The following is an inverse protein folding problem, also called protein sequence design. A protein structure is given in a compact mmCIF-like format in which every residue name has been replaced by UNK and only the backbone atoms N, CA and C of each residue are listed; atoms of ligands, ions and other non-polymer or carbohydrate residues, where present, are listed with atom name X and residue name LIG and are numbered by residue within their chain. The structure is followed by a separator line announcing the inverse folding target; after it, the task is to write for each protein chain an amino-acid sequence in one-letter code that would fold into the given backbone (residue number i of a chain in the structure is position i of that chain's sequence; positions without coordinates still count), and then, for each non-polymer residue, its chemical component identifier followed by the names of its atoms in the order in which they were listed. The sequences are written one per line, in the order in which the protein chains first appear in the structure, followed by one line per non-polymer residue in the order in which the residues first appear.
data_IF_522899361543
#
_entry.id   IF_522899361543
#
_cell.length_a   1.000
_cell.length_b   1.000
_cell.length_c   1.000
_cell.angle_alpha   90.00
_cell.angle_beta   90.00
_cell.angle_gamma   90.00
#
_symmetry.space_group_name_H-M   'P 1'
#
loop_
_entity.id
_entity.type
_entity.pdbx_description
1 polymer ?
#
# COMPACT_ATOMS: atom_id res chain seq x y z
N UNK A 1 -4.04 -25.14 33.45
CA UNK A 1 -4.12 -25.10 32.51
C UNK A 1 -5.27 -24.26 31.90
N UNK A 2 -4.81 -23.25 30.94
CA UNK A 2 -5.69 -22.57 30.54
C UNK A 2 -6.34 -22.98 29.04
N UNK A 3 -7.11 -23.33 29.22
CA UNK A 3 -8.28 -24.17 28.43
C UNK A 3 -7.77 -23.20 26.79
N UNK A 4 -7.54 -23.68 25.81
CA UNK A 4 -7.06 -23.13 24.66
C UNK A 4 -8.39 -22.61 24.01
N UNK A 5 -9.06 -21.07 24.36
CA UNK A 5 -10.17 -20.49 23.25
C UNK A 5 -9.47 -20.44 21.91
N UNK A 6 -9.45 -20.80 20.82
CA UNK A 6 -9.60 -20.13 19.76
C UNK A 6 -9.96 -18.88 19.67
N UNK A 7 -9.05 -17.79 19.71
CA UNK A 7 -9.61 -16.13 19.88
C UNK A 7 -9.81 -15.90 18.40
N UNK A 8 -10.70 -15.53 17.97
CA UNK A 8 -11.11 -15.18 16.09
C UNK A 8 -10.03 -13.78 15.83
N UNK A 9 -9.35 -13.58 14.65
CA UNK A 9 -8.62 -12.77 14.58
C UNK A 9 -9.23 -11.63 15.14
N UNK A 10 -8.90 -10.13 15.20
CA UNK A 10 -9.84 -9.04 15.61
C UNK A 10 -9.21 -7.79 14.70
N UNK A 11 -10.11 -6.81 14.70
CA UNK A 11 -10.11 -5.97 13.80
C UNK A 11 -9.36 -5.08 14.69
N UNK A 12 -9.26 -3.42 13.25
CA UNK A 12 -8.50 -3.00 14.35
C UNK A 12 -9.00 -1.66 14.66
N UNK A 13 -10.38 -1.64 15.37
CA UNK A 13 -11.17 -0.84 16.06
C UNK A 13 -11.40 -2.21 17.32
N UNK A 14 -11.19 -3.20 17.45
CA UNK A 14 -10.66 -3.84 18.86
C UNK A 14 -9.16 -3.97 19.19
N UNK A 15 -8.32 -3.71 18.57
CA UNK A 15 -6.96 -3.50 18.69
C UNK A 15 -6.59 -2.19 19.26
N UNK A 16 -7.58 -1.33 18.49
CA UNK A 16 -7.45 -0.09 19.72
C UNK A 16 -7.80 0.08 20.89
N UNK A 17 -8.78 -0.70 21.17
CA UNK A 17 -9.61 -0.67 22.60
C UNK A 17 -8.63 -1.67 23.71
N UNK A 18 -8.26 -2.57 22.92
CA UNK A 18 -6.85 -3.58 23.20
C UNK A 18 -5.66 -2.65 24.32
N UNK A 19 -5.10 -2.30 22.84
CA UNK A 19 -4.32 -0.53 23.34
C UNK A 19 -4.35 -0.05 24.61
N UNK A 20 -5.90 0.57 24.82
CA UNK A 20 -6.56 1.24 25.80
C UNK A 20 -6.16 0.64 27.44
N UNK A 21 -7.06 -0.54 27.30
CA UNK A 21 -7.23 -1.51 28.39
C UNK A 21 -6.13 -2.04 28.91
N UNK A 22 -5.23 -3.09 28.36
CA UNK A 22 -4.46 -3.28 28.27
C UNK A 22 -3.31 -4.18 27.25
N UNK A 23 -2.11 -3.70 26.89
CA UNK A 23 -1.44 -3.98 25.93
C UNK A 23 -0.71 -5.02 25.82
N UNK A 24 -0.47 -5.25 26.84
CA UNK A 24 0.36 -6.97 26.72
C UNK A 24 -0.25 -8.38 25.80
N UNK A 25 0.40 -9.00 26.20
CA UNK A 25 -0.05 -10.29 25.54
C UNK A 25 0.69 -10.99 23.72
N UNK A 26 0.42 -11.61 22.99
CA UNK A 26 1.48 -11.85 21.96
C UNK A 26 -0.13 -11.50 20.70
N UNK A 27 0.73 -10.77 19.85
CA UNK A 27 0.19 -10.00 18.42
C UNK A 27 0.72 -10.30 17.44
N UNK A 28 -0.09 -11.34 16.52
CA UNK A 28 0.55 -11.21 14.63
C UNK A 28 0.16 -10.17 14.46
N UNK A 29 0.41 -9.33 14.10
CA UNK A 29 0.42 -8.15 12.66
C UNK A 29 0.78 -8.18 11.37
N UNK A 30 -0.42 -8.08 10.50
CA UNK A 30 0.68 -8.69 8.82
C UNK A 30 -1.15 -8.16 7.99
N UNK A 31 -0.22 -7.87 6.85
CA UNK A 31 -1.08 -7.69 5.39
C UNK A 31 -0.64 -6.69 4.73
N UNK A 32 -1.29 -6.56 3.85
CA UNK A 32 -0.60 -5.34 2.59
C UNK A 32 -0.37 -4.34 2.83
N UNK A 33 -0.99 -3.75 4.09
CA UNK A 33 -1.14 -2.12 4.29
C UNK A 33 0.42 -2.12 5.54
N UNK A 34 1.30 -1.81 4.77
CA UNK A 34 2.94 -2.01 5.34
C UNK A 34 2.67 -0.55 6.63
N UNK A 35 2.06 0.46 6.49
CA UNK A 35 1.92 1.61 7.01
C UNK A 35 0.94 1.12 7.98
N UNK A 36 0.00 0.71 8.16
CA UNK A 36 -0.81 0.17 9.31
C UNK A 36 0.25 -0.90 10.28
N UNK A 37 0.40 -2.01 9.97
CA UNK A 37 1.11 -2.77 10.38
C UNK A 37 2.05 -1.97 11.12
N UNK A 38 3.27 -1.19 10.46
CA UNK A 38 4.04 -0.25 11.54
C UNK A 38 3.40 0.71 12.54
N UNK A 39 2.20 1.41 12.05
CA UNK A 39 1.31 1.81 12.80
C UNK A 39 1.25 1.74 14.64
N UNK A 40 0.82 0.27 14.57
CA UNK A 40 0.29 -0.64 15.30
C UNK A 40 1.22 -1.30 16.18
N UNK A 41 2.50 -1.62 15.78
CA UNK A 41 3.53 -1.80 16.59
C UNK A 41 3.80 -0.55 17.37
N UNK A 42 4.35 0.16 16.51
CA UNK A 42 4.36 1.59 17.26
C UNK A 42 3.56 1.80 18.34
N UNK A 43 2.52 1.71 18.29
CA UNK A 43 1.09 2.21 19.39
C UNK A 43 1.04 0.95 20.30
N UNK A 44 1.11 0.03 20.18
CA UNK A 44 1.41 -1.05 21.16
C UNK A 44 3.00 -0.98 22.10
N UNK A 45 4.07 -0.70 21.18
CA UNK A 45 5.09 -0.62 21.91
C UNK A 45 5.22 0.42 23.00
N UNK A 46 4.91 1.59 22.44
CA UNK A 46 4.88 3.25 23.00
C UNK A 46 3.37 2.81 24.48
N UNK A 47 2.74 1.96 24.33
CA UNK A 47 1.11 1.51 25.48
C UNK A 47 2.20 0.58 26.12
N UNK A 48 3.58 -0.05 25.97
CA UNK A 48 3.73 -1.44 26.93
C UNK A 48 4.77 -0.57 27.62
N UNK A 49 5.54 0.16 26.87
CA UNK A 49 6.88 0.36 27.10
C UNK A 49 6.80 2.08 28.24
N UNK A 50 7.30 2.40 29.67
CA UNK A 50 7.77 3.45 29.84
C UNK A 50 8.66 4.31 28.82
N UNK A 51 8.63 5.38 28.87
CA UNK A 51 9.46 6.17 28.26
C UNK A 51 10.87 6.54 28.78
N UNK A 52 10.87 6.58 30.26
CA UNK A 52 11.94 6.47 31.10
C UNK A 52 12.34 5.34 30.89
N UNK A 53 12.31 4.05 30.81
CA UNK A 53 12.81 2.69 31.10
C UNK A 53 12.95 1.79 29.65
N UNK A 54 12.53 2.34 28.20
CA UNK A 54 12.16 1.82 27.01
C UNK A 54 13.27 1.03 26.65
N UNK A 55 14.63 2.01 26.73
CA UNK A 55 16.18 1.59 26.53
C UNK A 55 16.08 0.09 27.42
N UNK A 56 15.70 -0.22 28.24
CA UNK A 56 15.81 -1.67 29.30
C UNK A 56 14.94 -2.36 28.85
N UNK A 57 13.30 -2.00 28.43
CA UNK A 57 12.19 -2.75 28.19
C UNK A 57 11.75 -3.16 26.80
N UNK A 58 12.17 -2.23 26.11
CA UNK A 58 12.14 -2.86 24.22
C UNK A 58 12.95 -3.04 23.74
N UNK A 59 12.54 -4.75 23.39
CA UNK A 59 13.98 -5.69 22.27
C UNK A 59 13.03 -5.39 20.82
N UNK A 60 13.95 -5.18 20.05
CA UNK A 60 13.35 -5.50 18.48
C UNK A 60 14.42 -6.28 17.84
N UNK A 61 14.58 -7.69 17.29
CA UNK A 61 14.48 -8.19 16.31
C UNK A 61 14.27 -7.99 14.97
N UNK A 62 15.08 -7.70 14.11
CA UNK A 62 14.78 -8.27 12.56
C UNK A 62 15.23 -9.63 11.87
N UNK A 63 14.42 -9.95 11.29
CA UNK A 63 13.73 -11.17 10.71
C UNK A 63 15.36 -12.14 10.16
N UNK A 64 16.30 -11.75 9.62
CA UNK A 64 17.36 -12.31 9.00
C UNK A 64 18.28 -12.46 9.87
N UNK A 65 18.67 -12.32 11.24
CA UNK A 65 19.74 -12.71 11.63
C UNK A 65 19.73 -13.22 13.02
N UNK A 66 18.41 -13.37 13.78
CA UNK A 66 18.05 -13.95 15.01
C UNK A 66 17.49 -15.17 15.19
N UNK A 67 17.68 -16.29 16.31
CA UNK A 67 17.23 -17.28 16.27
C UNK A 67 15.98 -17.21 17.72
N UNK A 68 15.43 -17.78 17.46
CA UNK A 68 14.06 -18.15 18.53
C UNK A 68 14.22 -18.21 19.68
N UNK A 69 15.77 -19.03 20.06
CA UNK A 69 15.99 -19.01 21.42
C UNK A 69 16.27 -17.14 21.88
N UNK A 70 17.12 -16.56 21.17
CA UNK A 70 16.77 -15.10 21.63
C UNK A 70 15.84 -14.20 21.84
N UNK A 71 14.85 -14.90 21.21
CA UNK A 71 13.75 -14.19 21.44
C UNK A 71 13.18 -14.76 22.57
N UNK A 72 12.79 -16.36 22.60
CA UNK A 72 12.46 -16.77 24.24
C UNK A 72 13.11 -16.50 25.52
N UNK A 73 14.37 -15.77 25.17
CA UNK A 73 15.52 -15.51 26.32
C UNK A 73 14.71 -14.12 26.92
N UNK A 74 14.91 -12.76 25.79
CA UNK A 74 13.75 -12.45 25.86
C UNK A 74 12.53 -12.08 26.13
N UNK A 75 11.69 -12.79 25.91
CA UNK A 75 10.42 -12.69 26.13
C UNK A 75 10.54 -13.16 28.15
N UNK A 76 11.17 -14.42 28.36
CA UNK A 76 10.86 -14.77 29.73
C UNK A 76 11.88 -13.31 30.65
N UNK A 77 12.92 -12.65 30.18
CA UNK A 77 13.18 -11.54 31.00
C UNK A 77 12.38 -10.73 31.89
N UNK A 78 12.50 -10.74 32.98
CA UNK A 78 11.40 -9.86 33.79
C UNK A 78 11.84 -8.50 33.33
N UNK A 79 10.61 -7.30 33.47
CA UNK A 79 10.76 -6.07 33.21
C UNK A 79 11.78 -5.14 33.88
N UNK A 80 12.69 -3.93 33.69
CA UNK A 80 13.47 -3.76 33.95
C UNK A 80 12.99 -2.26 34.54
N UNK A 81 12.96 -2.47 36.12
CA UNK A 81 11.87 -0.83 36.70
C UNK A 81 10.87 -0.28 36.04
N UNK A 82 10.21 -1.33 35.22
CA UNK A 82 8.45 -1.09 34.48
C UNK A 82 7.72 -2.18 34.89
N UNK A 83 6.36 -1.66 34.93
CA UNK A 83 5.32 -2.72 35.08
C UNK A 83 5.40 -3.84 34.08
N UNK A 84 6.00 -3.35 32.76
CA UNK A 84 6.18 -4.27 31.33
C UNK A 84 7.25 -4.18 30.91
N UNK A 85 6.88 -5.06 29.88
CA UNK A 85 8.02 -4.57 28.34
C UNK A 85 7.48 -5.02 27.21
N UNK A 86 8.24 -4.97 25.69
CA UNK A 86 7.85 -5.03 24.99
C UNK A 86 8.97 -5.47 23.95
N UNK A 87 8.85 -7.02 23.30
CA UNK A 87 9.87 -7.66 22.99
C UNK A 87 9.01 -7.78 20.80
N UNK A 88 9.57 -7.05 20.10
CA UNK A 88 9.25 -7.08 18.88
C UNK A 88 10.23 -7.74 17.74
N UNK A 89 9.28 -8.80 17.11
CA UNK A 89 10.30 -9.39 15.37
C UNK A 89 9.43 -9.08 14.44
N UNK A 90 10.20 -8.69 13.82
CA UNK A 90 10.22 -8.14 12.31
C UNK A 90 10.21 -8.95 11.35
N UNK A 91 9.50 -9.57 10.51
CA UNK A 91 9.49 -9.99 8.94
C UNK A 91 10.52 -11.63 9.31
N UNK A 92 10.28 -12.29 10.35
CA UNK A 92 11.30 -13.53 10.79
C UNK A 92 10.62 -14.64 9.50
N UNK A 93 11.87 -15.18 9.26
CA UNK A 93 11.59 -16.08 7.93
C UNK A 93 11.56 -17.59 8.35
N UNK A 94 10.33 -18.33 8.79
CA UNK A 94 9.69 -19.81 9.03
C UNK A 94 10.26 -20.52 7.95
N UNK A 95 10.85 -20.00 6.90
CA UNK A 95 11.21 -21.37 5.08
C UNK A 95 12.43 -21.32 5.07
N UNK A 96 13.30 -20.86 6.48
CA UNK A 96 15.15 -21.16 6.05
C UNK A 96 15.29 -22.60 6.60
N UNK A 97 15.59 -23.50 5.58
CA UNK A 97 15.49 -24.98 5.76
C UNK A 97 17.20 -24.92 5.73
N UNK A 98 18.23 -24.41 6.09
CA UNK A 98 19.65 -24.05 6.17
C UNK A 98 19.88 -23.45 7.72
N UNK A 99 18.91 -23.24 8.63
CA UNK A 99 19.42 -22.70 10.03
C UNK A 99 18.64 -23.83 10.62
N UNK A 100 18.70 -24.87 10.37
CA UNK A 100 18.91 -26.82 10.83
C UNK A 100 18.12 -26.84 11.96
N UNK A 101 16.60 -26.98 11.93
CA UNK A 101 15.80 -27.32 12.97
C UNK A 101 14.53 -27.45 12.38
N UNK A 102 13.82 -28.35 11.90
CA UNK A 102 12.34 -28.66 12.03
C UNK A 102 11.68 -27.96 13.32
N UNK A 103 12.21 -27.50 14.16
CA UNK A 103 11.72 -27.05 15.45
C UNK A 103 10.94 -25.44 15.35
N UNK A 104 11.40 -24.96 14.80
CA UNK A 104 10.58 -23.28 14.80
C UNK A 104 9.38 -23.05 14.83
N UNK A 105 8.52 -24.07 14.42
CA UNK A 105 7.07 -23.57 14.86
C UNK A 105 6.75 -24.27 16.56
N UNK A 106 7.46 -25.61 16.96
CA UNK A 106 7.86 -25.86 18.27
C UNK A 106 8.29 -25.02 19.09
N UNK A 107 8.84 -24.27 18.63
CA UNK A 107 10.14 -23.10 18.91
C UNK A 107 9.24 -22.22 19.88
N UNK A 108 8.59 -21.19 18.50
CA UNK A 108 7.16 -20.54 18.00
C UNK A 108 5.78 -21.03 19.61
N UNK A 109 5.43 -21.61 19.21
CA UNK A 109 4.61 -22.65 20.55
C UNK A 109 5.05 -22.63 22.20
N UNK A 110 6.05 -22.90 22.26
CA UNK A 110 6.99 -22.81 23.15
C UNK A 110 7.04 -21.20 24.06
N UNK A 111 7.31 -20.11 22.46
CA UNK A 111 7.67 -18.80 23.56
C UNK A 111 6.36 -18.06 23.57
N UNK A 112 5.09 -18.46 22.86
CA UNK A 112 4.02 -17.97 23.11
C UNK A 112 3.17 -18.98 24.44
N UNK A 113 3.21 -19.78 24.70
CA UNK A 113 2.61 -20.34 25.97
C UNK A 113 3.63 -20.16 26.90
N UNK A 114 5.04 -19.53 26.95
CA UNK A 114 5.25 -19.12 28.01
C UNK A 114 5.90 -17.37 28.38
N UNK A 115 5.29 -16.86 27.28
CA UNK A 115 5.07 -15.43 27.34
C UNK A 115 4.20 -14.57 28.55
N UNK A 116 5.05 -13.75 29.16
CA UNK A 116 4.38 -13.73 30.85
C UNK A 116 3.64 -12.60 30.38
N UNK A 117 2.39 -12.48 31.66
CA UNK A 117 1.24 -11.02 31.67
C UNK A 117 1.47 -9.89 31.39
N UNK A 118 3.38 -9.39 31.98
CA UNK A 118 3.99 -8.22 31.35
C UNK A 118 4.26 -8.02 30.57
N UNK A 119 4.19 -8.86 29.38
CA UNK A 119 4.64 -8.93 27.81
C UNK A 119 4.40 -8.37 27.08
N UNK A 120 4.04 -7.45 26.31
CA UNK A 120 3.97 -7.52 25.11
C UNK A 120 4.65 -8.15 23.71
N UNK A 121 4.57 -9.01 23.30
CA UNK A 121 5.41 -9.72 21.96
C UNK A 121 4.72 -9.88 21.18
N UNK A 122 5.36 -9.47 19.94
CA UNK A 122 4.56 -8.18 18.55
C UNK A 122 5.57 -9.16 17.61
N UNK A 123 4.96 -10.41 16.83
CA UNK A 123 5.42 -10.35 15.35
C UNK A 123 4.69 -9.89 14.19
N UNK A 124 5.56 -9.32 13.38
CA UNK A 124 5.00 -8.04 12.51
C UNK A 124 5.40 -8.76 10.68
N UNK A 125 4.78 -8.61 9.72
CA UNK A 125 5.46 -8.51 9.04
C UNK A 125 4.06 -7.55 7.44
N UNK A 126 5.04 -6.68 7.73
CA UNK A 126 5.06 -5.45 6.90
C UNK A 126 5.39 -5.70 5.12
N UNK A 127 6.31 -6.18 5.05
CA UNK A 127 6.61 -6.52 3.61
C UNK A 127 6.10 -8.27 2.66
N UNK A 128 6.93 -9.13 3.64
CA UNK A 128 5.92 -10.43 2.83
C UNK A 128 5.94 -11.35 3.62
N UNK A 129 4.84 -11.64 3.75
CA UNK A 129 4.55 -13.55 4.60
C UNK A 129 5.31 -14.21 4.29
N UNK A 130 5.43 -15.17 5.29
CA UNK A 130 5.67 -16.30 5.04
C UNK A 130 5.72 -17.04 4.07
N UNK A 131 5.96 -17.75 3.16
CA UNK A 131 5.95 -18.22 1.98
C UNK A 131 5.19 -20.20 2.56
N UNK A 132 5.61 -20.44 3.74
CA UNK A 132 5.60 -21.72 4.14
C UNK A 132 4.87 -21.07 5.74
N UNK A 133 4.25 -22.40 6.15
CA UNK A 133 4.13 -22.50 7.34
C UNK A 133 3.02 -21.24 8.17
N UNK A 134 2.72 -20.32 7.76
CA UNK A 134 1.70 -18.90 8.01
C UNK A 134 0.73 -19.58 8.61
N UNK A 135 0.12 -20.65 7.43
CA UNK A 135 -1.46 -21.21 8.14
C UNK A 135 -1.16 -21.34 10.01
N UNK A 136 0.25 -22.52 9.68
CA UNK A 136 0.19 -22.70 10.99
C UNK A 136 0.73 -21.76 12.27
N UNK A 137 1.65 -21.32 12.09
CA UNK A 137 2.08 -19.57 13.05
C UNK A 137 0.30 -18.97 13.31
N UNK A 138 -0.50 -19.00 12.30
CA UNK A 138 -1.64 -17.90 12.54
C UNK A 138 -2.49 -18.95 13.01
N UNK A 139 -2.22 -20.35 13.16
CA UNK A 139 -3.31 -21.23 14.49
C UNK A 139 -2.53 -21.03 15.51
N UNK A 140 -1.28 -20.56 15.74
CA UNK A 140 -1.01 -20.10 16.94
C UNK A 140 -0.76 -19.38 17.73
N UNK A 141 -1.09 -18.35 16.97
CA UNK A 141 -1.60 -17.13 17.55
C UNK A 141 -3.02 -16.82 17.80
N UNK A 142 -3.79 -17.27 16.95
CA UNK A 142 -5.04 -17.65 17.51
C UNK A 142 -5.22 -18.41 18.54
N UNK A 143 -4.29 -18.96 19.45
CA UNK A 143 -4.38 -20.06 20.24
C UNK A 143 -4.29 -19.23 21.93
N UNK A 144 -2.89 -18.58 21.58
CA UNK A 144 -2.07 -17.99 22.63
C UNK A 144 -2.04 -16.20 22.80
N UNK A 145 -2.57 -16.11 21.56
CA UNK A 145 -2.84 -14.17 21.51
C UNK A 145 -4.15 -13.86 20.23
N UNK A 146 -3.16 -12.88 19.62
CA UNK A 146 -4.27 -12.30 18.32
C UNK A 146 -3.68 -12.29 17.46
N UNK A 147 -4.47 -12.06 16.61
CA UNK A 147 -4.31 -11.55 15.15
C UNK A 147 -4.80 -10.76 14.26
N UNK A 148 -4.16 -9.83 13.48
CA UNK A 148 -4.74 -8.82 13.08
C UNK A 148 -4.47 -8.71 11.27
N UNK A 149 -4.85 -8.69 10.59
CA UNK A 149 -4.59 -8.62 8.78
C UNK A 149 -5.51 -7.13 8.96
N UNK A 150 -4.13 -6.80 7.94
CA UNK A 150 -4.19 -5.39 7.75
C UNK A 150 -4.54 -5.40 6.19
N UNK A 151 -5.84 -5.92 5.49
CA UNK A 151 -5.29 -6.33 4.15
C UNK A 151 -5.35 -4.52 3.53
N UNK A 152 -5.27 -4.78 2.19
CA UNK A 152 -5.22 -3.76 1.53
C UNK A 152 -6.64 -2.73 1.57
N UNK A 153 -6.95 -1.83 2.14
CA UNK A 153 -8.15 -0.99 1.73
C UNK A 153 -8.52 -0.43 0.43
N UNK A 154 -10.04 -0.48 0.22
CA UNK A 154 -10.69 0.33 -0.68
C UNK A 154 -10.58 1.36 -0.57
N UNK A 155 -10.58 2.65 -2.08
CA UNK A 155 -10.60 3.86 -1.96
C UNK A 155 -11.45 4.38 -1.15
N UNK A 156 -13.02 3.47 -0.80
CA UNK A 156 -13.74 4.45 0.13
C UNK A 156 -13.22 4.58 1.39
N UNK A 157 -12.77 3.20 1.67
CA UNK A 157 -11.96 3.12 3.22
C UNK A 157 -10.81 4.05 3.26
N UNK A 158 -10.12 4.20 2.36
CA UNK A 158 -8.75 5.13 2.36
C UNK A 158 -9.41 6.43 2.43
N UNK A 159 -10.65 6.79 1.50
CA UNK A 159 -10.87 8.10 2.39
C UNK A 159 -11.95 8.72 3.07
N UNK A 160 -12.39 7.73 4.05
CA UNK A 160 -12.80 7.53 5.40
C UNK A 160 -11.60 7.58 6.33
N UNK A 161 -10.29 7.11 5.93
CA UNK A 161 -9.36 6.74 7.18
C UNK A 161 -8.44 8.20 6.69
N UNK A 162 -8.37 9.05 6.17
CA UNK A 162 -8.30 10.44 5.71
C UNK A 162 -9.27 11.55 6.44
N UNK A 163 -10.58 11.06 5.92
CA UNK A 163 -11.88 12.34 7.20
C UNK A 163 -11.31 11.92 8.62
N UNK A 164 -11.09 10.48 9.29
CA UNK A 164 -11.03 10.43 10.74
C UNK A 164 -9.47 11.14 10.83
N UNK A 165 -8.33 11.14 9.74
CA UNK A 165 -6.98 11.83 10.34
C UNK A 165 -7.16 13.46 9.93
N UNK A 166 -7.71 13.63 9.14
CA UNK A 166 -7.89 15.40 9.07
C UNK A 166 -8.46 15.82 10.26
N UNK A 167 -9.82 14.79 11.06
CA UNK A 167 -10.84 15.61 11.79
C UNK A 167 -9.14 15.39 13.57
N UNK A 168 -8.10 14.55 13.66
CA UNK A 168 -7.05 14.45 14.92
C UNK A 168 -6.70 15.78 14.24
N UNK A 169 -6.76 16.55 13.40
CA UNK A 169 -5.38 17.44 12.77
C UNK A 169 -6.13 18.93 13.15
N UNK A 170 -7.78 19.05 13.22
CA UNK A 170 -8.70 19.96 13.73
C UNK A 170 -9.28 20.46 12.40
N UNK A 171 -8.93 19.45 11.45
CA UNK A 171 -9.57 19.92 9.81
C UNK A 171 -10.24 18.48 9.66
N UNK A 172 -11.33 19.55 8.20
CA UNK A 172 -12.03 18.77 7.60
C UNK A 172 -12.31 18.62 5.99
N UNK A 173 -12.71 17.92 5.41
CA UNK A 173 -12.48 17.74 3.86
C UNK A 173 -14.32 18.41 3.55
N UNK A 174 -14.26 19.15 2.44
CA UNK A 174 -15.36 18.84 2.10
C UNK A 174 -16.08 17.33 1.55
N UNK A 175 -17.42 17.76 1.04
CA UNK A 175 -18.07 17.04 0.32
C UNK A 175 -16.93 16.36 -1.08
N UNK A 176 -16.91 14.78 -0.72
CA UNK A 176 -15.87 13.97 -2.08
C UNK A 176 -14.33 14.12 -2.30
N UNK A 177 -14.08 15.60 -1.35
CA UNK A 177 -12.63 16.02 -1.43
C UNK A 177 -11.93 14.94 -1.00
N UNK A 178 -11.89 14.25 0.08
CA UNK A 178 -10.61 13.09 0.38
C UNK A 178 -11.35 11.99 -0.52
N UNK A 179 -12.09 11.35 -1.13
CA UNK A 179 -12.30 10.85 -2.32
C UNK A 179 -11.52 10.85 -3.55
N UNK A 180 -11.20 12.50 -4.10
CA UNK A 180 -10.90 13.29 -4.62
C UNK A 180 -8.88 13.26 -4.57
N UNK A 181 -8.86 13.48 -3.23
CA UNK A 181 -7.62 13.07 -2.76
C UNK A 181 -6.90 11.80 -3.20
N UNK A 182 -8.03 10.78 -2.55
CA UNK A 182 -7.23 9.11 -2.94
C UNK A 182 -7.45 9.04 -4.65
N UNK A 183 -7.75 9.41 -5.51
CA UNK A 183 -8.01 9.32 -6.45
C UNK A 183 -7.12 9.88 -7.17
N UNK A 184 -6.17 11.43 -6.66
CA UNK A 184 -5.55 11.88 -7.41
C UNK A 184 -3.80 11.65 -6.62
N UNK A 185 -3.67 11.50 -5.27
CA UNK A 185 -2.42 10.68 -5.00
C UNK A 185 -2.11 9.16 -5.23
N UNK A 186 -3.27 8.75 -5.50
CA UNK A 186 -2.94 7.20 -5.56
C UNK A 186 -3.87 6.48 -4.26
N UNK A 187 -3.43 4.99 -4.50
CA UNK A 187 -4.01 4.43 -3.09
C UNK A 187 -2.65 4.08 -2.28
N UNK A 188 -1.82 4.30 -1.92
CA UNK A 188 -1.04 4.00 -1.23
C UNK A 188 -1.06 4.76 0.40
N UNK A 189 -1.08 4.27 1.71
CA UNK A 189 -2.03 4.82 2.33
C UNK A 189 -0.81 5.83 3.21
N UNK A 190 0.53 5.48 3.16
CA UNK A 190 1.88 6.15 3.71
C UNK A 190 1.88 7.55 2.67
N UNK A 191 1.72 7.81 1.43
CA UNK A 191 1.81 8.81 0.95
C UNK A 191 0.38 9.62 0.36
N UNK A 192 -0.68 8.69 1.10
CA UNK A 192 -1.76 9.68 1.29
C UNK A 192 -1.99 10.38 2.38
N UNK A 193 -1.64 9.48 3.74
CA UNK A 193 -1.00 10.18 5.20
C UNK A 193 -0.27 11.56 5.05
N UNK A 194 1.19 11.15 4.29
CA UNK A 194 2.12 12.27 4.15
C UNK A 194 1.22 13.43 3.77
N UNK A 195 0.98 13.22 2.25
CA UNK A 195 -0.45 14.57 1.42
C UNK A 195 -0.89 15.12 2.00
N UNK A 196 -1.89 14.21 3.43
CA UNK A 196 -2.86 14.97 4.23
C UNK A 196 -2.33 15.69 5.34
N UNK A 197 -0.57 15.09 5.75
CA UNK A 197 0.03 16.04 6.83
C UNK A 197 0.28 17.34 6.01
N UNK A 198 0.57 17.67 4.95
CA UNK A 198 0.97 18.97 3.87
C UNK A 198 -0.05 19.45 3.93
N UNK A 199 -1.14 19.21 3.31
CA UNK A 199 -2.34 19.12 3.37
C UNK A 199 -2.90 20.08 4.26
N UNK A 200 -3.03 20.08 5.93
CA UNK A 200 -3.67 20.25 6.78
C UNK A 200 -2.93 21.39 7.53
N UNK A 201 -1.19 21.25 7.10
CA UNK A 201 -0.52 22.02 7.22
C UNK A 201 -0.65 23.47 6.50
N UNK A 202 -0.91 23.26 5.23
CA UNK A 202 -0.97 24.85 4.17
C UNK A 202 -2.06 25.12 4.61
N UNK A 203 -3.29 24.40 4.51
CA UNK A 203 -4.93 25.13 4.54
C UNK A 203 -5.17 25.57 5.90
N UNK A 204 -5.39 26.70 5.64
CA UNK A 204 -5.58 28.24 7.11
C UNK A 204 -6.64 27.93 7.51
N UNK A 205 -8.00 27.37 6.15
CA UNK A 205 -9.52 27.47 6.73
C UNK A 205 -9.34 25.94 7.27
N UNK A 206 -10.50 26.16 8.19
CA UNK A 206 -11.09 24.69 8.65
C UNK A 206 -11.67 22.98 7.75
N UNK A 207 -11.76 23.91 6.33
CA UNK A 207 -12.15 22.56 5.70
C UNK A 207 -11.16 22.91 4.21
N UNK A 208 -11.04 21.64 3.64
CA UNK A 208 -9.80 20.94 2.89
C UNK A 208 -10.76 21.00 1.31
N UNK A 209 -10.80 21.91 0.78
CA UNK A 209 -11.49 21.10 -0.50
C UNK A 209 -10.68 20.97 -2.18
N UNK A 210 -11.32 20.54 -3.05
CA UNK A 210 -10.19 19.80 -4.07
C UNK A 210 -9.21 20.88 -4.64
N UNK A 211 -9.23 21.95 -4.44
CA UNK A 211 -8.59 23.74 -4.73
C UNK A 211 -7.19 23.13 -4.18
N UNK A 212 -7.21 23.05 -2.93
CA UNK A 212 -6.31 23.19 -2.07
C UNK A 212 -5.67 21.66 -2.18
N UNK A 213 -6.32 20.42 -3.02
CA UNK A 213 -5.45 19.46 -2.90
C UNK A 213 -4.63 19.40 -4.37
N UNK A 214 -5.62 19.66 -5.17
CA UNK A 214 -4.55 20.15 -6.81
C UNK A 214 -3.23 21.09 -6.75
N UNK A 215 -3.40 22.33 -5.56
CA UNK A 215 -2.49 23.00 -5.36
C UNK A 215 -1.02 22.65 -4.69
N UNK A 216 -1.64 21.59 -3.28
CA UNK A 216 -0.45 20.79 -2.31
C UNK A 216 -0.06 19.28 -2.94
N UNK A 217 -0.97 18.79 -3.20
CA UNK A 217 -0.64 17.24 -3.11
C UNK A 217 -0.06 17.14 -4.47
N UNK A 218 1.23 16.22 -4.46
CA UNK A 218 1.73 15.49 -5.60
C UNK A 218 0.83 14.69 -6.30
N UNK A 219 0.76 14.92 -7.64
CA UNK A 219 -0.42 13.51 -8.68
C UNK A 219 0.27 12.71 -8.69
N UNK A 220 -0.10 11.19 -8.45
CA UNK A 220 0.76 10.08 -8.80
C UNK A 220 0.68 10.19 -10.17
N UNK A 221 1.76 9.25 -10.85
CA UNK A 221 2.31 9.31 -12.37
C UNK A 221 0.93 8.60 -13.03
N UNK A 222 0.27 7.72 -12.36
CA UNK A 222 -0.86 6.89 -13.16
C UNK A 222 -1.64 8.57 -13.87
N UNK A 223 -2.16 8.95 -12.83
CA UNK A 223 -2.83 10.52 -12.85
C UNK A 223 -2.63 11.64 -13.73
N UNK A 224 -0.69 11.99 -13.61
CA UNK A 224 -0.14 12.88 -14.44
C UNK A 224 -0.28 12.06 -15.85
N UNK A 225 0.24 10.75 -16.26
CA UNK A 225 0.08 10.30 -17.31
C UNK A 225 -1.72 9.98 -17.46
N UNK A 226 -2.86 9.91 -17.21
CA UNK A 226 -3.69 9.79 -17.77
C UNK A 226 -4.45 11.26 -18.31
N UNK A 227 -3.64 12.51 -17.50
CA UNK A 227 -4.04 13.26 -18.03
C UNK A 227 -3.57 13.72 -19.08
N UNK A 228 -2.10 13.38 -19.40
CA UNK A 228 -1.01 13.38 -20.89
C UNK A 228 -2.25 12.74 -21.80
N UNK A 229 -2.72 11.72 -21.61
CA UNK A 229 -3.21 10.63 -22.64
C UNK A 229 -4.82 11.72 -23.26
N UNK A 230 -5.00 11.92 -22.35
CA UNK A 230 -6.37 13.01 -22.50
C UNK A 230 -6.53 13.84 -23.42
N UNK A 231 -5.11 14.62 -22.99
CA UNK A 231 -4.74 15.83 -23.84
C UNK A 231 -4.58 15.45 -25.44
N UNK A 232 -3.56 14.26 -25.39
CA UNK A 232 -3.38 13.56 -26.76
C UNK A 232 -4.55 13.56 -27.42
N UNK A 233 -5.84 12.52 -27.08
CA UNK A 233 -6.72 12.12 -27.43
C UNK A 233 -8.05 13.45 -27.88
N UNK A 234 -7.29 13.94 -26.61
CA UNK A 234 -8.20 15.54 -27.43
C UNK A 234 -7.23 16.56 -28.46
N UNK A 235 -6.42 15.96 -28.77
CA UNK A 235 -5.77 16.70 -29.75
C UNK A 235 -4.94 17.80 -29.15
N UNK A 236 -4.83 18.24 -27.82
CA UNK A 236 -4.20 19.59 -27.35
C UNK A 236 -2.80 19.01 -26.87
N UNK A 237 -1.96 18.34 -28.41
CA UNK A 237 -0.69 18.21 -28.28
C UNK A 237 -0.03 19.01 -27.62
N UNK A 238 0.41 19.96 -27.62
CA UNK A 238 1.22 20.71 -26.95
C UNK A 238 1.35 20.91 -25.33
N UNK A 239 0.05 20.52 -24.80
CA UNK A 239 -0.28 20.17 -23.60
C UNK A 239 0.58 18.81 -22.99
N UNK A 240 0.51 18.04 -24.42
CA UNK A 240 0.13 16.32 -23.80
C UNK A 240 2.36 16.46 -23.82
N UNK A 241 2.52 16.83 -24.76
CA UNK A 241 4.39 17.22 -24.98
C UNK A 241 4.91 18.22 -23.41
N UNK A 242 4.19 19.06 -23.26
CA UNK A 242 4.84 19.95 -22.09
C UNK A 242 4.68 19.45 -20.77
N UNK A 243 3.32 18.26 -20.26
CA UNK A 243 3.65 17.19 -19.80
C UNK A 243 4.78 16.12 -19.72
N UNK A 244 4.56 15.46 -20.76
CA UNK A 244 5.89 14.82 -20.82
C UNK A 244 7.16 15.17 -20.71
N UNK A 245 7.58 16.76 -21.01
CA UNK A 245 8.83 17.10 -20.94
C UNK A 245 9.07 17.42 -19.11
N UNK A 246 8.21 17.98 -18.58
CA UNK A 246 8.12 18.42 -17.15
C UNK A 246 7.95 16.86 -16.26
N UNK A 247 7.15 15.88 -16.49
CA UNK A 247 7.84 14.20 -15.96
C UNK A 247 8.75 13.78 -15.94
N UNK A 248 9.63 13.88 -17.02
CA UNK A 248 10.92 13.58 -17.54
C UNK A 248 11.95 14.76 -16.72
N UNK A 249 11.93 15.64 -17.05
CA UNK A 249 12.79 17.06 -16.73
C UNK A 249 12.55 17.49 -15.43
N UNK A 250 11.56 17.71 -15.23
CA UNK A 250 11.07 18.37 -13.77
C UNK A 250 11.25 17.55 -12.64
N UNK A 251 10.78 16.82 -12.68
CA UNK A 251 10.22 15.50 -11.67
C UNK A 251 10.92 14.25 -11.70
N UNK A 252 11.58 13.95 -12.63
CA UNK A 252 12.54 13.23 -12.80
C UNK A 252 12.30 11.64 -12.67
N UNK A 253 10.89 11.59 -13.15
CA UNK A 253 10.30 10.32 -13.25
C UNK A 253 11.17 9.60 -14.63
N UNK A 254 11.16 8.19 -13.89
CA UNK A 254 11.77 6.65 -14.58
C UNK A 254 11.18 6.84 -16.39
N UNK A 255 12.05 6.90 -17.15
CA UNK A 255 11.69 6.69 -18.48
C UNK A 255 10.53 5.28 -18.67
N UNK A 256 11.04 3.80 -18.06
CA UNK A 256 10.18 3.10 -17.86
C UNK A 256 8.90 2.72 -17.32
N UNK A 257 8.84 3.47 -16.33
CA UNK A 257 7.38 4.18 -15.78
C UNK A 257 6.63 5.11 -15.84
N UNK A 258 6.91 5.89 -16.51
CA UNK A 258 6.17 6.49 -17.46
C UNK A 258 5.97 5.69 -18.71
N UNK A 259 6.89 5.23 -19.76
CA UNK A 259 6.30 4.01 -20.80
C UNK A 259 4.98 3.24 -20.21
N UNK A 260 5.18 2.31 -18.62
CA UNK A 260 4.62 1.52 -17.96
C UNK A 260 3.40 2.13 -18.08
N UNK A 261 2.89 3.20 -17.54
CA UNK A 261 1.86 3.82 -17.05
C UNK A 261 0.81 4.03 -18.46
N UNK A 262 1.72 4.78 -19.01
CA UNK A 262 0.86 4.89 -21.06
C UNK A 262 0.43 3.71 -21.36
N UNK A 263 1.55 2.70 -21.32
CA UNK A 263 0.69 0.90 -21.58
C UNK A 263 -0.47 0.99 -21.10
N UNK A 264 0.08 0.67 -19.82
CA UNK A 264 -1.61 0.54 -18.70
C UNK A 264 -2.71 1.27 -19.09
N UNK A 265 -2.55 2.61 -19.31
CA UNK A 265 -3.78 3.39 -19.63
C UNK A 265 -4.34 2.87 -21.18
N UNK A 266 -3.37 2.27 -21.73
CA UNK A 266 -3.87 2.32 -22.97
C UNK A 266 -4.56 1.24 -23.23
N UNK A 267 -4.45 -0.11 -22.54
CA UNK A 267 -4.71 -1.58 -22.02
C UNK A 267 -6.15 -1.51 -21.40
N UNK A 268 -6.41 -0.08 -20.59
CA UNK A 268 -7.37 0.19 -19.84
C UNK A 268 -8.25 0.69 -21.14
N UNK A 269 -8.19 1.50 -21.43
CA UNK A 269 -8.96 2.14 -22.96
C UNK A 269 -9.42 0.95 -23.45
N UNK A 270 -8.52 0.16 -24.66
CA UNK A 270 -8.63 -0.91 -25.16
C UNK A 270 -9.79 -1.85 -24.55
N UNK A 271 -9.70 -2.08 -22.94
CA UNK A 271 -10.74 -3.30 -22.47
C UNK A 271 -11.70 -2.37 -21.96
N UNK A 272 -11.85 -1.47 -22.28
CA UNK A 272 -12.89 -0.50 -21.28
C UNK A 272 -13.99 -0.63 -23.05
N UNK A 273 -13.57 -0.03 -23.96
CA UNK A 273 -13.85 0.10 -25.49
C UNK A 273 -14.35 -1.77 -25.69
N UNK A 274 -13.75 -2.53 -25.43
CA UNK A 274 -14.45 -3.80 -25.91
C UNK A 274 -15.40 -4.32 -25.07
N UNK A 275 -15.43 -3.74 -23.54
CA UNK A 275 -16.41 -4.62 -22.86
C UNK A 275 -17.18 -3.42 -23.16
N UNK A 276 -17.85 -2.77 -23.69
CA UNK A 276 -18.53 -1.01 -23.88
C UNK A 276 -19.34 -2.28 -25.05
N UNK A 277 -18.55 -2.60 -26.39
CA UNK A 277 -19.11 -3.06 -27.50
C UNK A 277 -19.83 -4.41 -27.28
N UNK A 278 -18.80 -5.16 -26.41
CA UNK A 278 -19.56 -6.28 -25.73
C UNK A 278 -21.08 -6.24 -24.95
N UNK A 279 -21.23 -5.10 -24.47
CA UNK A 279 -22.36 -5.19 -23.91
C UNK A 279 -22.05 -5.63 -22.24
N UNK A 280 -21.04 -6.07 -21.45
CA UNK A 280 -20.44 -5.84 -20.80
C UNK A 280 -20.40 -5.14 -19.52
N UNK A 281 -20.81 -5.37 -18.36
CA UNK A 281 -20.19 -4.71 -17.18
C UNK A 281 -19.08 -4.49 -16.98
N UNK A 282 -18.71 -3.60 -16.60
CA UNK A 282 -17.09 -3.21 -15.75
C UNK A 282 -16.81 -4.13 -14.51
N UNK A 283 -17.92 -4.14 -13.84
CA UNK A 283 -17.81 -5.19 -12.60
C UNK A 283 -17.96 -6.34 -12.87
N UNK A 284 -18.13 -6.98 -13.95
CA UNK A 284 -16.95 -8.47 -13.81
C UNK A 284 -15.78 -9.03 -14.27
N UNK A 285 -15.43 -7.39 -14.20
CA UNK A 285 -14.06 -7.45 -14.31
C UNK A 285 -12.88 -7.63 -13.27
N UNK A 286 -13.68 -7.32 -12.03
CA UNK A 286 -12.81 -7.45 -11.05
C UNK A 286 -12.80 -8.69 -10.62
N UNK A 287 -13.97 -9.55 -11.00
CA UNK A 287 -13.90 -11.11 -10.95
C UNK A 287 -13.09 -12.21 -11.33
N UNK A 288 -12.53 -11.35 -13.39
CA UNK A 288 -12.13 -11.97 -14.33
C UNK A 288 -10.58 -11.82 -13.63
N UNK A 289 -10.40 -10.30 -13.49
CA UNK A 289 -8.90 -9.86 -13.73
C UNK A 289 -8.43 -9.37 -12.00
N UNK A 290 -8.12 -10.00 -11.32
CA UNK A 290 -7.49 -9.58 -9.92
C UNK A 290 -6.74 -7.79 -9.59
N UNK A 291 -6.67 -7.82 -10.71
CA UNK A 291 -5.79 -6.38 -11.10
C UNK A 291 -7.15 -5.02 -10.98
N UNK A 292 -8.41 -5.41 -11.09
CA UNK A 292 -9.18 -4.86 -11.43
C UNK A 292 -9.96 -4.51 -9.72
N UNK A 293 -9.83 -5.35 -9.09
CA UNK A 293 -10.58 -6.01 -7.78
C UNK A 293 -11.38 -4.54 -6.94
N UNK A 294 -10.54 -3.95 -6.70
CA UNK A 294 -10.19 -2.70 -6.45
C UNK A 294 -10.29 -0.91 -6.75
N UNK A 295 -10.02 -1.56 -8.66
CA UNK A 295 -9.43 -0.45 -9.35
C UNK A 295 -10.88 -0.12 -10.17
N UNK A 296 -11.74 -0.73 -10.59
CA UNK A 296 -12.67 -0.73 -11.23
C UNK A 296 -12.71 0.99 -11.73
N UNK A 297 -12.93 1.64 -11.06
CA UNK A 297 -13.22 3.17 -11.18
C UNK A 297 -11.80 3.52 -12.45
N UNK A 298 -10.69 2.85 -12.56
CA UNK A 298 -9.85 3.53 -13.32
C UNK A 298 -10.34 2.80 -15.11
N UNK A 299 -11.14 1.46 -14.90
CA UNK A 299 -11.49 1.14 -16.66
C UNK A 299 -12.91 2.70 -17.03
N UNK A 300 -13.64 2.95 -15.33
CA UNK A 300 -14.98 4.03 -16.06
C UNK A 300 -14.06 5.10 -16.74
N UNK A 301 -12.66 5.35 -15.50
CA UNK A 301 -12.03 6.98 -16.58
C UNK A 301 -11.50 6.26 -17.69
N UNK A 302 -11.00 5.20 -18.16
CA UNK A 302 -10.62 5.14 -19.27
C UNK A 302 -11.53 5.18 -20.36
N UNK A 303 -13.01 4.47 -20.25
CA UNK A 303 -13.91 4.68 -20.99
C UNK A 303 -14.36 5.76 -21.02
N UNK A 304 -14.12 6.91 -20.81
CA UNK A 304 -15.11 8.43 -20.98
C UNK A 304 -13.55 8.62 -21.91
N UNK A 305 -12.12 8.41 -22.03
CA UNK A 305 -11.23 8.93 -22.87
C UNK A 305 -11.57 8.24 -24.21
N UNK A 306 -11.77 6.82 -24.11
CA UNK A 306 -11.72 6.23 -24.96
C UNK A 306 -12.92 6.12 -26.03
N UNK A 307 -13.86 7.18 -24.89
CA UNK A 307 -15.31 7.02 -26.21
C UNK A 307 -15.12 7.77 -27.36
N UNK A 308 -14.35 8.43 -27.55
CA UNK A 308 -13.57 9.49 -29.08
C UNK A 308 -12.55 8.71 -29.82
N UNK A 309 -12.41 7.36 -29.62
CA UNK A 309 -11.03 7.00 -30.14
C UNK A 309 -12.17 5.38 -30.81
N UNK A 310 -11.67 5.39 -31.92
CA UNK A 310 -12.29 3.90 -32.16
C UNK A 310 -10.88 2.43 -31.66
N UNK A 311 -11.59 1.20 -32.03
CA UNK A 311 -11.04 0.22 -30.79
C UNK A 311 -9.67 -0.24 -31.97
N UNK A 312 -9.46 0.00 -33.06
CA UNK A 312 -8.28 -0.36 -34.28
C UNK A 312 -7.39 0.86 -33.72
N UNK A 313 -7.70 2.11 -33.80
CA UNK A 313 -6.85 3.42 -33.68
C UNK A 313 -6.00 3.09 -31.73
N UNK A 314 -6.86 2.51 -30.72
CA UNK A 314 -6.03 1.96 -29.71
C UNK A 314 -4.83 0.79 -30.03
N UNK A 315 -5.62 -0.24 -30.82
CA UNK A 315 -4.44 -1.18 -30.75
C UNK A 315 -3.36 -0.71 -31.73
N UNK A 316 -3.48 0.18 -32.34
CA UNK A 316 -2.12 0.66 -33.22
C UNK A 316 -1.33 1.88 -32.43
N UNK A 317 -2.07 2.12 -31.44
CA UNK A 317 -1.31 3.07 -29.86
C UNK A 317 -0.20 1.94 -29.25
N UNK A 318 -1.46 0.70 -28.87
CA UNK A 318 -0.76 -0.22 -28.40
C UNK A 318 0.61 -0.70 -28.42
N UNK A 319 0.46 -1.22 -30.53
CA UNK A 319 1.54 -1.44 -30.91
C UNK A 319 2.82 -0.55 -31.05
N UNK A 320 2.28 0.53 -31.22
CA UNK A 320 3.85 1.87 -30.89
C UNK A 320 3.87 2.14 -29.51
N UNK A 321 3.32 1.65 -28.43
CA UNK A 321 4.13 1.48 -27.16
C UNK A 321 5.06 0.09 -26.72
N UNK A 322 4.35 -1.18 -27.59
CA UNK A 322 5.03 -2.21 -27.88
C UNK A 322 6.57 -2.17 -28.77
N UNK A 323 6.86 -1.30 -29.68
CA UNK A 323 7.78 -0.61 -30.38
C UNK A 323 8.34 -0.13 -29.12
N UNK A 324 8.47 0.68 -28.57
CA UNK A 324 8.63 1.57 -27.92
C UNK A 324 9.51 0.95 -26.54
N UNK A 325 8.96 -0.08 -25.69
CA UNK A 325 9.48 -1.08 -24.94
C UNK A 325 10.87 -2.09 -25.41
N UNK A 326 9.93 -2.69 -26.56
CA UNK A 326 11.33 -3.01 -27.22
C UNK A 326 12.26 -2.14 -27.81
N UNK A 327 12.31 -0.90 -28.03
CA UNK A 327 13.16 0.07 -28.35
C UNK A 327 14.04 0.23 -27.15
N UNK A 328 13.68 0.69 -25.97
CA UNK A 328 13.98 0.65 -24.85
C UNK A 328 15.32 -0.03 -24.29
N UNK A 329 14.67 -1.52 -24.88
CA UNK A 329 15.76 -2.92 -23.98
C UNK A 329 16.57 -3.28 -24.71
N UNK A 330 16.38 -2.81 -26.26
CA UNK A 330 17.40 -3.09 -27.16
C UNK A 330 18.44 -2.56 -27.81
N UNK A 331 18.34 -1.07 -27.57
CA UNK A 331 19.04 -0.43 -28.44
C UNK A 331 19.98 0.63 -27.40
N UNK A 332 20.99 1.37 -27.75
CA UNK A 332 21.84 2.24 -27.34
C UNK A 332 21.71 3.94 -27.40
N UNK A 333 20.14 3.92 -27.98
CA UNK A 333 19.29 5.44 -27.73
C UNK A 333 19.35 5.68 -26.83
N UNK A 334 19.45 7.01 -26.71
CA UNK A 334 19.17 8.00 -25.33
C UNK A 334 17.29 7.66 -24.89
N UNK A 335 17.08 7.58 -23.98
CA UNK A 335 15.81 6.51 -23.78
C UNK A 335 14.67 7.61 -23.35
N UNK A 336 14.83 8.98 -23.21
CA UNK A 336 14.11 10.56 -23.22
C UNK A 336 13.58 10.46 -24.34
N UNK A 337 14.81 10.25 -25.92
CA UNK A 337 14.24 10.37 -27.48
C UNK A 337 13.50 9.51 -27.57
N UNK A 338 13.53 8.11 -27.13
CA UNK A 338 12.90 7.09 -27.96
C UNK A 338 11.24 7.54 -26.94
N UNK A 339 10.88 7.87 -25.88
CA UNK A 339 10.11 7.98 -25.47
C UNK A 339 9.05 9.83 -25.79
N UNK A 340 9.98 10.51 -26.20
CA UNK A 340 9.43 11.64 -27.48
C UNK A 340 8.91 11.41 -28.55
N UNK A 341 9.69 10.61 -29.42
CA UNK A 341 9.46 9.91 -30.76
C UNK A 341 8.24 9.40 -30.46
N UNK A 342 8.10 8.05 -29.51
CA UNK A 342 6.75 7.39 -29.45
C UNK A 342 5.64 8.61 -29.10
N UNK A 343 5.63 9.48 -28.04
CA UNK A 343 4.68 10.89 -28.32
C UNK A 343 4.35 11.15 -29.39
N UNK A 344 4.92 11.46 -29.95
CA UNK A 344 5.04 12.05 -31.78
C UNK A 344 3.91 11.09 -32.21
N UNK A 345 4.75 10.02 -32.28
CA UNK A 345 3.95 8.76 -33.26
C UNK A 345 2.64 8.36 -32.69
N UNK A 346 2.32 8.55 -31.23
CA UNK A 346 0.99 8.53 -30.41
C UNK A 346 -0.09 9.28 -30.76
N UNK A 347 0.63 10.92 -31.11
CA UNK A 347 -0.25 11.92 -31.48
C UNK A 347 -0.41 12.12 -33.11
N UNK A 348 0.03 11.14 -33.89
CA UNK A 348 -0.34 11.00 -35.41
C UNK A 348 -1.16 10.26 -36.08
N UNK A 349 -1.64 9.05 -35.06
CA UNK A 349 -2.36 7.96 -34.87
C UNK A 349 -4.08 8.57 -35.33
N UNK A 350 -4.79 8.10 -36.48
CA UNK A 350 -5.82 8.66 -36.99
C UNK A 350 -6.04 9.91 -37.41
N UNK A 351 -4.81 10.59 -37.97
CA UNK A 351 -4.52 12.00 -38.94
C UNK A 351 -5.17 11.35 -40.51
#
# INVERSE_FOLDING_TARGET
MKGGYIVPAIEETELNEKIKENPTGAYLLYGEESYLVKTYVDKLSKATTDEAFRDFNLRIYDGDDISLSDVYDSVTAVPMMAESKCVIVKDYSFDDVDKGTNNDIENLEGILRDNPDDNCLIFSYAASLPKKNFKEIEKLFKKYGYTVDFSKKSPLELAKTLEKGAKKRGKTFEDSAAAYMVKSVGLDLNLLVNELDKLCAYTQDETMNETDIDEICTKCLDIKVFDMVKDLTSRNFERAFKKLEALMYEQGEDVYMILGALNSQYVDMYRAKALREAGVSFGCMGEIYQVYKNKIFKLESASRIASSVSIDKIRECLEILSDADTALKSTSEEKEHILERTLVRLSTVGR
#
